data_IF_444361072407
#
_entry.id   IF_444361072407
#
_cell.length_a   1.000
_cell.length_b   1.000
_cell.length_c   1.000
_cell.angle_alpha   90.00
_cell.angle_beta   90.00
_cell.angle_gamma   90.00
#
_symmetry.space_group_name_H-M   'P 1'
#
loop_
_entity.id
_entity.type
_entity.pdbx_description
1 polymer ?
#
# COMPACT_ATOMS: atom_id res chain seq x y z
N UNK A 1 21.18 15.58 -28.56
CA UNK A 1 20.48 16.23 -27.78
C UNK A 1 18.81 15.33 -28.72
N UNK A 2 17.87 15.36 -27.43
CA UNK A 2 16.48 14.31 -27.11
C UNK A 2 15.45 15.69 -28.58
N UNK A 3 15.24 14.89 -28.98
CA UNK A 3 13.65 14.93 -30.37
C UNK A 3 12.76 14.45 -30.18
N UNK A 4 11.46 14.53 -29.59
CA UNK A 4 10.35 13.47 -29.83
C UNK A 4 9.50 14.22 -29.66
N UNK A 5 8.15 13.61 -30.35
CA UNK A 5 6.65 14.35 -30.07
C UNK A 5 5.85 13.15 -29.69
N UNK A 6 5.19 13.79 -28.68
CA UNK A 6 3.77 12.55 -27.78
C UNK A 6 2.52 13.39 -27.44
N UNK A 7 1.40 12.36 -27.11
CA UNK A 7 0.22 12.46 -27.01
C UNK A 7 0.50 13.18 -25.02
N UNK A 8 0.35 14.74 -25.04
CA UNK A 8 0.86 15.37 -24.17
C UNK A 8 -0.36 14.39 -22.67
N UNK A 9 -1.25 13.69 -22.83
CA UNK A 9 -2.52 13.27 -21.77
C UNK A 9 -1.33 11.84 -21.21
N UNK A 10 -1.50 11.19 -22.38
CA UNK A 10 -0.49 9.93 -22.08
C UNK A 10 0.99 10.09 -21.62
N UNK A 11 1.55 11.23 -22.28
CA UNK A 11 3.03 11.68 -21.55
C UNK A 11 2.66 11.59 -20.00
N UNK A 12 1.71 12.85 -19.56
CA UNK A 12 1.18 13.30 -18.24
C UNK A 12 1.04 12.39 -17.17
N UNK A 13 0.10 11.30 -17.45
CA UNK A 13 -0.27 10.30 -16.76
C UNK A 13 1.17 9.34 -16.24
N UNK A 14 1.81 9.07 -17.57
CA UNK A 14 3.18 8.26 -16.74
C UNK A 14 4.14 9.18 -15.88
N UNK A 15 4.24 10.40 -16.70
CA UNK A 15 4.92 11.37 -15.42
C UNK A 15 4.40 11.09 -13.63
N UNK A 16 2.81 11.28 -13.62
CA UNK A 16 2.40 11.57 -12.13
C UNK A 16 2.55 9.98 -11.97
N UNK A 17 2.18 8.81 -12.45
CA UNK A 17 2.71 7.20 -12.21
C UNK A 17 4.19 7.40 -11.61
N UNK A 18 5.48 8.06 -12.52
CA UNK A 18 6.62 7.95 -11.66
C UNK A 18 6.68 9.05 -10.80
N UNK A 19 6.20 10.19 -10.68
CA UNK A 19 6.41 11.00 -9.54
C UNK A 19 5.84 10.71 -8.33
N UNK A 20 5.06 9.17 -8.41
CA UNK A 20 5.15 8.86 -6.40
C UNK A 20 6.18 8.47 -5.53
N UNK A 21 7.06 7.71 -7.03
CA UNK A 21 8.56 7.10 -6.28
C UNK A 21 9.72 8.53 -6.13
N UNK A 22 8.86 9.68 -6.23
CA UNK A 22 9.86 10.92 -6.24
C UNK A 22 9.45 11.54 -5.08
N UNK A 23 10.12 11.82 -3.99
CA UNK A 23 10.28 12.64 -2.44
C UNK A 23 10.89 14.45 -2.78
N UNK A 24 9.93 15.30 -2.39
CA UNK A 24 10.51 16.25 -2.10
C UNK A 24 11.45 16.82 -1.11
N UNK A 25 11.12 15.82 -0.33
CA UNK A 25 12.47 15.54 1.11
C UNK A 25 13.27 15.13 1.10
N UNK A 26 14.33 14.66 0.24
CA UNK A 26 15.35 13.79 -0.44
C UNK A 26 16.00 14.21 -0.08
N UNK A 27 17.05 13.51 1.26
CA UNK A 27 18.50 13.83 1.60
C UNK A 27 19.65 13.93 0.22
N UNK A 28 19.20 12.94 -0.64
CA UNK A 28 19.89 13.22 -2.22
C UNK A 28 19.01 14.45 -3.00
N UNK A 29 19.85 15.48 -3.30
CA UNK A 29 18.69 16.34 -4.06
C UNK A 29 18.63 15.87 -5.64
N UNK A 30 19.42 14.83 -6.07
CA UNK A 30 19.06 14.69 -7.47
C UNK A 30 18.01 13.96 -7.81
N UNK A 31 17.85 12.80 -6.82
CA UNK A 31 16.11 12.37 -6.66
C UNK A 31 15.16 13.14 -6.64
N UNK A 32 15.05 14.52 -6.64
CA UNK A 32 13.99 15.12 -7.27
C UNK A 32 13.32 15.48 -8.22
N UNK A 33 14.46 15.28 -9.47
CA UNK A 33 13.89 14.96 -10.88
C UNK A 33 13.74 13.48 -11.09
N UNK A 34 13.21 13.98 -12.32
CA UNK A 34 12.54 13.18 -13.46
C UNK A 34 13.76 12.58 -14.11
N UNK A 35 13.93 11.66 -14.55
CA UNK A 35 15.36 10.64 -15.64
C UNK A 35 14.52 10.55 -16.91
N UNK A 36 14.26 11.20 -18.12
CA UNK A 36 13.59 10.82 -19.36
C UNK A 36 15.11 10.03 -20.01
N UNK A 37 14.65 8.74 -20.58
CA UNK A 37 15.86 8.09 -21.61
C UNK A 37 14.75 7.90 -22.38
N UNK A 38 15.06 8.52 -23.70
CA UNK A 38 14.57 8.08 -24.76
C UNK A 38 15.43 7.26 -25.70
N UNK A 39 14.90 6.31 -26.18
CA UNK A 39 15.45 5.11 -27.09
C UNK A 39 14.59 5.29 -28.41
N UNK A 40 14.72 4.60 -29.44
CA UNK A 40 14.16 4.31 -30.68
C UNK A 40 12.93 3.95 -30.00
N UNK A 41 13.10 2.78 -29.22
CA UNK A 41 12.09 1.75 -28.89
C UNK A 41 10.44 2.28 -28.26
N UNK A 42 11.28 3.69 -27.29
CA UNK A 42 10.46 4.19 -26.54
C UNK A 42 11.41 5.34 -25.95
N UNK A 43 10.03 5.40 -24.64
CA UNK A 43 10.41 6.78 -23.99
C UNK A 43 10.09 5.90 -22.25
N UNK A 44 11.54 6.06 -21.36
CA UNK A 44 11.16 5.65 -19.94
C UNK A 44 11.79 6.33 -19.07
N UNK A 45 10.48 6.68 -18.19
CA UNK A 45 10.74 7.73 -17.08
C UNK A 45 10.99 7.14 -16.17
N UNK A 46 12.07 7.62 -15.09
CA UNK A 46 12.58 6.95 -14.09
C UNK A 46 12.64 8.23 -12.97
N UNK A 47 11.39 7.49 -11.40
CA UNK A 47 11.80 8.43 -10.61
C UNK A 47 12.39 7.38 -9.28
N UNK A 48 12.93 7.95 -8.24
CA UNK A 48 13.86 7.18 -6.77
C UNK A 48 13.61 8.20 -6.00
N UNK A 49 13.53 7.42 -4.61
CA UNK A 49 13.50 8.38 -3.37
C UNK A 49 14.49 7.63 -2.71
N UNK A 50 15.40 6.55 -3.10
CA UNK A 50 16.27 5.54 -2.72
C UNK A 50 15.81 4.18 -1.74
N UNK A 51 14.57 4.44 -1.53
CA UNK A 51 13.79 3.42 -1.15
C UNK A 51 12.86 2.27 -2.13
N UNK A 52 12.06 3.26 -2.97
CA UNK A 52 11.54 3.07 -4.11
C UNK A 52 11.83 3.88 -5.03
N UNK A 53 11.40 3.01 -6.67
CA UNK A 53 12.16 3.31 -7.60
C UNK A 53 11.01 2.74 -8.61
N UNK A 54 10.15 3.93 -9.57
CA UNK A 54 9.69 3.76 -10.24
C UNK A 54 10.20 3.60 -11.98
N UNK A 55 10.37 2.93 -12.99
CA UNK A 55 10.19 3.38 -14.39
C UNK A 55 8.98 3.25 -15.28
N UNK A 56 8.76 3.99 -16.58
CA UNK A 56 7.79 3.61 -16.71
C UNK A 56 7.59 3.79 -18.08
N UNK A 57 7.73 2.73 -18.87
CA UNK A 57 8.01 2.65 -20.46
C UNK A 57 6.88 2.86 -21.28
N UNK A 58 7.06 4.21 -22.17
CA UNK A 58 5.84 4.35 -23.18
C UNK A 58 6.64 4.03 -24.44
N UNK A 59 6.40 3.19 -24.92
CA UNK A 59 6.46 2.25 -26.62
C UNK A 59 6.10 3.00 -27.58
N UNK A 60 6.71 2.75 -28.50
CA UNK A 60 6.65 4.00 -30.19
C UNK A 60 5.28 3.02 -30.63
N UNK A 61 5.22 2.05 -30.46
CA UNK A 61 4.26 1.09 -31.07
C UNK A 61 2.86 1.27 -30.41
N UNK A 62 2.61 2.09 -29.52
CA UNK A 62 1.47 2.28 -28.26
C UNK A 62 1.34 3.56 -29.71
N UNK A 63 -0.11 3.00 -30.70
CA UNK A 63 -1.17 4.07 -31.21
C UNK A 63 -1.30 5.40 -30.22
N UNK A 64 -2.05 4.66 -29.09
CA UNK A 64 -2.75 6.10 -28.16
C UNK A 64 -1.60 7.25 -27.73
N UNK A 65 -0.35 6.45 -27.92
CA UNK A 65 1.15 7.43 -27.79
C UNK A 65 1.31 8.61 -28.26
N UNK A 66 0.71 7.98 -29.48
CA UNK A 66 1.58 9.22 -30.79
C UNK A 66 2.65 9.55 -30.65
N UNK A 67 3.63 8.60 -30.43
CA UNK A 67 4.90 8.70 -30.22
C UNK A 67 5.93 8.81 -31.32
N UNK A 68 6.64 9.95 -31.29
CA UNK A 68 7.90 9.87 -32.39
C UNK A 68 8.98 10.19 -32.31
N UNK A 69 10.26 9.34 -31.93
CA UNK A 69 11.33 9.72 -31.54
C UNK A 69 11.85 9.98 -32.98
N UNK A 70 12.53 11.45 -32.70
CA UNK A 70 13.56 12.00 -34.30
C UNK A 70 14.87 11.88 -33.60
N UNK A 71 15.25 11.49 -32.29
CA UNK A 71 16.71 11.98 -32.29
C UNK A 71 16.91 11.14 -30.09
N UNK A 72 17.35 10.17 -29.88
CA UNK A 72 17.81 9.88 -28.70
C UNK A 72 18.56 10.48 -27.32
N UNK A 73 18.61 10.10 -26.04
CA UNK A 73 19.32 10.81 -25.30
C UNK A 73 18.49 10.36 -24.07
N UNK A 74 19.29 11.13 -23.10
CA UNK A 74 19.06 11.14 -21.79
C UNK A 74 18.94 12.68 -21.10
N UNK A 75 17.98 12.65 -19.69
CA UNK A 75 18.41 14.17 -19.33
C UNK A 75 17.30 14.18 -18.33
N UNK A 76 17.62 14.71 -17.09
CA UNK A 76 17.12 15.17 -15.73
C UNK A 76 16.05 16.38 -15.85
N UNK A 77 15.08 16.32 -15.43
CA UNK A 77 14.00 17.39 -15.26
C UNK A 77 13.91 17.81 -13.64
N UNK A 78 13.44 18.85 -12.86
CA UNK A 78 13.08 19.10 -11.94
C UNK A 78 11.17 18.54 -11.96
N UNK A 79 11.16 17.87 -11.14
CA UNK A 79 9.72 16.69 -11.30
C UNK A 79 8.72 17.41 -11.30
N UNK A 80 8.10 17.93 -9.90
CA UNK A 80 7.63 18.48 -10.22
C UNK A 80 7.31 20.20 -11.11
N UNK A 81 8.15 20.87 -11.12
CA UNK A 81 8.26 21.60 -12.20
C UNK A 81 7.56 21.44 -13.16
N UNK A 82 8.46 20.24 -13.58
CA UNK A 82 8.33 20.21 -15.15
C UNK A 82 6.75 19.18 -15.35
N UNK A 83 5.81 18.74 -14.43
CA UNK A 83 5.10 18.05 -14.69
C UNK A 83 3.76 19.05 -14.23
N UNK A 84 4.16 20.05 -14.02
CA UNK A 84 2.98 21.23 -13.56
C UNK A 84 3.29 21.88 -14.96
N UNK A 85 4.16 22.12 -15.68
CA UNK A 85 4.27 22.98 -16.82
C UNK A 85 3.77 22.02 -18.11
N UNK A 86 3.88 20.61 -18.22
CA UNK A 86 3.31 19.74 -19.51
C UNK A 86 1.57 19.72 -18.92
N UNK A 87 1.24 19.67 -17.82
CA UNK A 87 0.23 19.91 -17.35
C UNK A 87 -0.59 21.42 -17.62
N UNK A 88 0.03 22.04 -17.65
CA UNK A 88 -0.65 23.51 -18.29
C UNK A 88 -0.30 24.04 -19.64
N UNK A 89 0.19 22.73 -20.31
CA UNK A 89 0.51 23.25 -22.07
C UNK A 89 -1.02 23.14 -22.80
N UNK A 90 -1.44 23.82 -23.70
CA UNK A 90 -3.00 24.12 -23.80
C UNK A 90 -2.92 22.91 -25.41
N UNK A 91 -2.30 22.17 -26.01
CA UNK A 91 -2.77 21.13 -27.21
C UNK A 91 -2.38 20.00 -26.59
N UNK A 92 -3.12 19.21 -27.21
CA UNK A 92 -2.66 17.60 -27.08
C UNK A 92 -1.35 16.68 -27.27
N UNK A 93 -0.73 17.68 -28.59
CA UNK A 93 0.69 17.00 -29.16
C UNK A 93 1.41 18.25 -27.62
N UNK A 94 2.23 17.24 -27.38
CA UNK A 94 3.69 17.61 -26.99
C UNK A 94 4.56 17.30 -27.74
N UNK A 95 5.78 18.63 -28.38
CA UNK A 95 6.67 18.33 -28.66
C UNK A 95 7.98 18.73 -27.64
N UNK A 96 9.10 17.56 -27.36
CA UNK A 96 10.16 18.15 -26.43
C UNK A 96 11.64 18.02 -27.05
N UNK A 97 11.95 19.00 -27.24
CA UNK A 97 13.40 19.22 -27.82
C UNK A 97 14.59 19.72 -26.98
N UNK A 98 15.49 19.11 -27.10
CA UNK A 98 16.79 19.31 -26.49
C UNK A 98 17.29 20.35 -27.28
N UNK A 99 18.09 21.81 -27.14
CA UNK A 99 18.83 22.23 -27.80
C UNK A 99 20.33 22.57 -26.93
N UNK A 100 21.29 23.40 -27.02
CA UNK A 100 22.71 23.51 -26.45
C UNK A 100 22.07 23.89 -24.95
N UNK A 101 23.19 23.29 -24.47
CA UNK A 101 23.73 23.34 -23.13
C UNK A 101 22.52 22.71 -21.97
N UNK A 102 21.80 21.69 -22.52
CA UNK A 102 20.71 21.03 -21.51
C UNK A 102 19.27 21.81 -21.37
N UNK A 103 18.67 22.65 -22.18
CA UNK A 103 18.05 23.24 -22.59
C UNK A 103 17.24 22.56 -23.08
N UNK A 104 15.76 22.36 -22.37
CA UNK A 104 14.65 22.23 -23.15
C UNK A 104 13.38 22.58 -23.51
N UNK A 105 13.10 22.91 -24.47
CA UNK A 105 12.20 23.18 -25.60
C UNK A 105 11.04 22.28 -25.50
N UNK A 106 9.66 22.56 -24.51
CA UNK A 106 8.52 22.43 -25.15
C UNK A 106 7.92 22.77 -25.63
N UNK A 107 7.05 22.40 -26.67
CA UNK A 107 5.94 22.98 -27.56
C UNK A 107 4.79 22.41 -27.51
N UNK A 108 3.55 23.39 -27.78
CA UNK A 108 2.42 22.69 -27.30
C UNK A 108 1.67 23.86 -28.21
N UNK A 109 0.97 23.40 -29.46
CA UNK A 109 0.31 24.51 -30.15
C UNK A 109 1.24 25.89 -30.31
N UNK A 110 0.65 26.97 -29.97
CA UNK A 110 1.12 28.30 -29.83
C UNK A 110 2.08 28.54 -28.73
N UNK A 111 2.43 27.53 -27.91
CA UNK A 111 3.15 27.73 -26.28
C UNK A 111 4.13 27.17 -26.81
N UNK A 112 5.25 27.79 -26.37
CA UNK A 112 6.82 27.39 -25.93
C UNK A 112 7.50 28.13 -25.04
N UNK A 113 8.10 27.08 -24.33
CA UNK A 113 8.45 27.21 -22.61
C UNK A 113 9.94 26.05 -22.89
N UNK A 114 10.99 26.91 -22.01
CA UNK A 114 12.29 26.73 -22.32
C UNK A 114 12.37 26.29 -20.64
N UNK A 115 12.66 24.86 -20.45
CA UNK A 115 12.90 24.62 -19.31
C UNK A 115 14.71 24.30 -19.14
N UNK A 116 15.50 23.72 -17.77
CA UNK A 116 16.81 23.90 -18.07
C UNK A 116 17.06 22.66 -17.40
N UNK A 117 17.45 21.42 -17.79
CA UNK A 117 17.79 20.15 -17.65
C UNK A 117 19.09 20.18 -16.82
N UNK A 118 18.93 18.97 -16.56
CA UNK A 118 20.77 18.22 -15.86
C UNK A 118 21.22 17.27 -16.04
N UNK A 119 21.94 16.71 -16.28
CA UNK A 119 23.17 15.36 -16.75
C UNK A 119 22.78 14.33 -16.17
N UNK A 120 22.21 12.98 -17.03
CA UNK A 120 21.60 12.22 -16.65
C UNK A 120 22.48 11.25 -15.80
N UNK A 121 24.07 11.51 -16.42
CA UNK A 121 24.67 10.35 -15.80
C UNK A 121 25.00 10.86 -14.34
N UNK A 122 24.52 11.78 -13.77
CA UNK A 122 24.70 12.13 -11.96
C UNK A 122 23.01 11.13 -11.84
N UNK A 123 22.58 10.87 -12.50
CA UNK A 123 21.17 9.95 -11.65
C UNK A 123 21.62 8.50 -11.30
N UNK A 124 21.44 8.11 -9.77
CA UNK A 124 21.57 6.42 -9.16
C UNK A 124 21.17 5.53 -10.51
N UNK A 125 22.26 4.48 -10.41
CA UNK A 125 21.51 3.35 -11.22
C UNK A 125 20.99 2.16 -10.35
N UNK A 126 19.81 2.34 -10.86
CA UNK A 126 18.60 1.20 -10.48
C UNK A 126 19.08 0.03 -10.54
N UNK A 127 19.74 -0.45 -9.41
CA UNK A 127 20.05 -2.01 -9.38
C UNK A 127 19.23 -3.20 -10.21
N UNK A 128 19.58 -3.61 -11.10
CA UNK A 128 18.56 -4.71 -11.51
C UNK A 128 18.47 -5.99 -11.02
N UNK A 129 17.44 -6.80 -10.91
CA UNK A 129 17.13 -7.84 -10.54
C UNK A 129 17.30 -9.20 -11.49
N UNK A 130 18.38 -9.75 -11.37
CA UNK A 130 18.29 -10.93 -12.54
C UNK A 130 17.73 -11.84 -12.07
N UNK A 131 16.52 -12.37 -12.28
CA UNK A 131 15.91 -13.84 -11.33
C UNK A 131 15.02 -14.13 -12.57
N UNK A 132 15.36 -15.66 -12.84
CA UNK A 132 15.07 -16.04 -14.05
C UNK A 132 13.51 -16.73 -13.97
N UNK A 133 12.67 -16.69 -12.67
CA UNK A 133 11.60 -17.60 -12.34
C UNK A 133 10.42 -16.32 -11.89
N UNK A 134 9.76 -15.51 -11.99
CA UNK A 134 9.25 -14.74 -11.35
C UNK A 134 8.04 -15.07 -10.92
N UNK A 135 7.24 -14.77 -9.26
CA UNK A 135 5.89 -14.87 -9.46
C UNK A 135 5.05 -14.65 -9.80
N UNK A 136 3.81 -15.09 -10.99
CA UNK A 136 2.46 -14.01 -11.77
C UNK A 136 1.74 -14.36 -10.84
N UNK A 137 0.87 -13.58 -10.28
CA UNK A 137 -0.04 -12.82 -9.74
C UNK A 137 -1.11 -12.08 -10.56
N UNK A 138 -2.27 -12.35 -10.44
CA UNK A 138 -3.49 -11.41 -10.68
C UNK A 138 -2.61 -9.94 -9.78
N UNK A 139 -3.23 -8.78 -10.29
CA UNK A 139 -3.00 -7.90 -9.62
C UNK A 139 -3.70 -7.47 -8.52
N UNK A 140 -4.97 -7.79 -8.78
CA UNK A 140 -6.17 -7.98 -7.91
C UNK A 140 -6.16 -8.66 -6.99
N UNK A 141 -5.63 -9.83 -6.81
CA UNK A 141 -5.30 -10.68 -5.70
C UNK A 141 -4.19 -9.75 -4.56
N UNK A 142 -3.25 -9.06 -5.45
CA UNK A 142 -1.82 -8.78 -4.80
C UNK A 142 -2.54 -7.42 -4.10
N UNK A 143 -3.32 -6.60 -4.42
CA UNK A 143 -3.94 -5.54 -3.66
C UNK A 143 -5.01 -5.75 -2.96
N UNK A 144 -5.61 -6.99 -2.85
CA UNK A 144 -6.24 -7.31 -1.59
C UNK A 144 -5.81 -8.01 -0.46
N UNK A 145 -4.70 -8.62 -0.48
CA UNK A 145 -3.79 -9.07 0.34
C UNK A 145 -3.07 -8.31 1.08
N UNK A 146 -2.36 -6.71 0.19
CA UNK A 146 -2.23 -5.67 0.70
C UNK A 146 -3.14 -5.35 1.91
N UNK A 147 -4.39 -4.57 0.69
CA UNK A 147 -5.49 -3.74 1.51
C UNK A 147 -5.49 -4.59 3.12
N UNK A 148 -5.66 -5.83 2.67
CA UNK A 148 -6.44 -6.54 3.77
C UNK A 148 -5.46 -6.76 5.26
N UNK A 149 -4.03 -6.81 4.58
CA UNK A 149 -3.06 -6.56 5.50
C UNK A 149 -2.14 -5.39 6.07
N UNK A 150 -1.10 -4.58 5.36
CA UNK A 150 -0.40 -3.52 5.43
C UNK A 150 -1.02 -2.17 6.50
N UNK A 151 -2.31 -2.38 6.76
CA UNK A 151 -2.78 -1.34 7.70
C UNK A 151 -2.38 -1.93 9.28
N UNK A 152 -2.01 -2.76 9.57
CA UNK A 152 -1.72 -3.28 11.10
C UNK A 152 -0.02 -2.78 11.22
N UNK A 153 0.20 -2.78 9.91
CA UNK A 153 2.10 -2.39 10.12
C UNK A 153 1.95 -1.14 11.76
N UNK A 154 2.93 -1.40 12.22
CA UNK A 154 3.64 -0.18 13.07
C UNK A 154 4.47 0.81 11.89
N UNK A 155 3.65 2.21 12.51
CA UNK A 155 4.15 3.11 12.08
C UNK A 155 5.29 4.35 12.62
N UNK A 156 5.88 3.17 13.98
CA UNK A 156 7.05 3.95 14.48
C UNK A 156 8.38 3.48 13.91
N UNK A 157 9.43 3.98 13.98
CA UNK A 157 10.55 3.29 13.50
C UNK A 157 11.89 3.13 14.39
N UNK A 158 11.44 3.31 15.17
CA UNK A 158 12.03 2.44 16.61
C UNK A 158 12.07 0.78 16.48
N UNK A 159 10.79 0.26 15.82
CA UNK A 159 11.29 -1.22 15.42
C UNK A 159 10.83 -1.40 13.96
N UNK A 160 12.14 -1.12 12.96
CA UNK A 160 11.49 -1.06 11.54
C UNK A 160 10.91 -2.62 11.01
N UNK A 161 11.37 -3.11 11.55
CA UNK A 161 10.95 -4.92 10.72
C UNK A 161 9.57 -4.40 11.21
N UNK A 162 8.54 -3.88 11.52
CA UNK A 162 7.37 -3.94 11.88
C UNK A 162 6.39 -2.91 11.46
N UNK A 163 7.13 -2.00 10.69
CA UNK A 163 6.86 -1.16 9.70
C UNK A 163 6.43 -1.97 8.39
N UNK A 164 6.39 -2.91 8.18
CA UNK A 164 6.54 -3.68 7.22
C UNK A 164 5.28 -5.01 6.76
N UNK A 165 5.04 -5.57 5.92
CA UNK A 165 4.05 -6.54 5.76
C UNK A 165 5.45 -7.90 5.37
N UNK A 166 5.13 -8.78 5.91
CA UNK A 166 5.96 -10.14 6.55
C UNK A 166 4.94 -11.15 4.87
N UNK A 167 5.67 -11.12 4.04
CA UNK A 167 5.22 -11.97 3.19
C UNK A 167 6.40 -13.27 2.66
N UNK A 168 5.52 -14.63 2.73
CA UNK A 168 5.98 -15.48 3.04
C UNK A 168 5.74 -16.80 2.18
N UNK A 169 6.39 -17.35 1.21
CA UNK A 169 5.44 -18.21 0.13
C UNK A 169 6.63 -19.63 0.58
N UNK A 170 5.62 -20.62 0.76
CA UNK A 170 5.81 -21.86 1.01
C UNK A 170 4.87 -22.70 0.29
N UNK A 171 6.03 -24.34 0.10
CA UNK A 171 5.18 -24.82 -0.87
C UNK A 171 4.83 -24.70 -2.27
N UNK A 172 5.67 -23.56 -2.87
CA UNK A 172 5.85 -22.89 -3.69
C UNK A 172 4.31 -22.60 -4.20
N UNK A 173 3.32 -22.30 -3.67
CA UNK A 173 2.03 -22.01 -3.83
C UNK A 173 1.14 -21.17 -2.56
N UNK A 174 1.59 -21.55 -1.56
CA UNK A 174 0.61 -21.20 -0.23
C UNK A 174 1.79 -19.43 0.42
N UNK A 175 0.80 -18.69 -0.18
CA UNK A 175 1.48 -17.42 0.17
C UNK A 175 0.46 -16.69 1.37
N UNK A 176 1.35 -16.71 2.02
CA UNK A 176 0.80 -16.09 4.05
C UNK A 176 1.41 -14.81 4.02
N UNK A 177 0.65 -13.69 4.40
CA UNK A 177 1.33 -12.22 4.40
C UNK A 177 0.49 -12.05 5.83
N UNK A 178 1.45 -11.24 6.50
CA UNK A 178 0.98 -10.34 7.71
C UNK A 178 1.88 -9.45 8.11
N UNK A 179 0.78 -8.58 9.51
CA UNK A 179 1.55 -6.82 9.25
C UNK A 179 0.43 -6.99 11.09
N UNK A 180 1.85 -6.74 11.41
CA UNK A 180 1.41 -6.04 13.12
C UNK A 180 2.36 -4.81 13.86
N UNK A 181 1.78 -4.13 14.89
CA UNK A 181 2.36 -3.03 15.39
C UNK A 181 2.86 -3.65 16.84
N UNK A 182 2.15 -4.47 16.94
CA UNK A 182 2.10 -5.23 18.93
C UNK A 182 1.26 -4.92 19.43
N UNK A 183 -0.42 -4.08 18.93
CA UNK A 183 -1.64 -3.82 19.68
C UNK A 183 -2.23 -4.99 18.85
N UNK A 184 -2.28 -4.84 17.54
CA UNK A 184 -2.91 -5.49 16.66
C UNK A 184 -2.18 -6.33 15.63
N UNK A 185 -2.82 -7.57 15.08
CA UNK A 185 -2.24 -7.74 13.49
C UNK A 185 -3.43 -8.36 12.82
N UNK A 186 -2.69 -8.17 11.72
CA UNK A 186 -3.33 -8.96 10.17
C UNK A 186 -2.96 -9.94 9.78
N UNK A 187 -3.56 -11.02 8.80
CA UNK A 187 -2.76 -12.28 8.54
C UNK A 187 -3.93 -12.35 7.73
N UNK A 188 -3.43 -12.48 6.25
CA UNK A 188 -3.88 -13.71 5.79
C UNK A 188 -3.38 -14.70 4.38
N UNK A 189 -4.12 -15.88 4.40
CA UNK A 189 -3.52 -16.94 3.98
C UNK A 189 -4.00 -17.04 2.49
N UNK A 190 -3.30 -17.28 1.24
CA UNK A 190 -3.99 -17.52 -0.40
C UNK A 190 -3.00 -18.26 -0.66
N UNK A 191 -4.03 -19.61 -1.81
CA UNK A 191 -3.25 -20.41 -2.41
C UNK A 191 -3.01 -20.11 -3.57
N UNK A 192 -2.07 -19.98 -4.28
CA UNK A 192 -1.94 -19.41 -5.60
C UNK A 192 -2.63 -20.83 -6.50
N UNK A 193 -2.45 -20.24 -7.88
CA UNK A 193 -2.36 -21.29 -9.10
C UNK A 193 -1.69 -21.50 -9.66
N UNK A 194 -0.44 -20.58 -9.90
CA UNK A 194 0.90 -20.75 -10.22
C UNK A 194 2.15 -20.95 -9.50
N UNK A 195 3.06 -21.55 -9.56
CA UNK A 195 3.45 -22.52 -8.60
C UNK A 195 4.80 -20.90 -8.97
N UNK A 196 5.59 -20.62 -7.47
CA UNK A 196 6.75 -19.73 -7.58
C UNK A 196 7.77 -20.22 -6.69
N UNK A 197 9.03 -19.68 -6.84
CA UNK A 197 10.10 -19.99 -5.66
C UNK A 197 9.61 -19.75 -4.60
N UNK A 198 9.77 -20.66 -3.18
CA UNK A 198 9.45 -19.76 -2.11
C UNK A 198 10.46 -18.69 -1.50
N UNK A 199 10.01 -17.91 -0.94
CA UNK A 199 10.68 -16.51 -0.17
C UNK A 199 10.26 -16.33 1.30
N UNK A 200 10.56 -15.65 1.29
CA UNK A 200 10.48 -14.86 2.82
C UNK A 200 10.99 -13.71 3.26
N UNK A 201 10.27 -12.46 2.81
CA UNK A 201 11.08 -11.22 2.81
C UNK A 201 9.68 -10.43 3.66
N UNK A 202 10.41 -8.88 4.23
CA UNK A 202 9.37 -8.04 5.04
C UNK A 202 9.42 -6.91 3.93
N UNK A 203 8.06 -6.50 3.25
CA UNK A 203 8.04 -5.67 2.24
C UNK A 203 7.46 -3.82 3.05
N UNK A 204 8.43 -3.25 2.99
CA UNK A 204 7.99 -1.85 3.82
C UNK A 204 6.09 -1.61 3.43
N UNK A 205 5.24 -1.32 4.42
CA UNK A 205 4.34 -0.82 4.26
C UNK A 205 3.79 0.17 3.20
N UNK A 206 4.69 1.09 3.58
CA UNK A 206 4.18 2.38 2.86
C UNK A 206 4.95 2.21 1.23
N UNK A 207 5.78 1.38 0.88
CA UNK A 207 6.32 1.31 -0.27
C UNK A 207 4.56 0.01 -0.98
N UNK A 208 4.02 -0.24 -0.43
CA UNK A 208 3.17 -1.49 -0.80
C UNK A 208 2.02 -0.76 -0.98
N UNK A 209 1.52 0.43 0.00
CA UNK A 209 0.48 1.71 -0.73
C UNK A 209 0.64 2.25 -1.80
N UNK A 210 2.09 2.47 -2.26
CA UNK A 210 2.35 3.23 -3.19
C UNK A 210 2.40 2.42 -4.13
N UNK A 211 2.66 0.90 -4.21
CA UNK A 211 2.22 -0.09 -5.25
C UNK A 211 1.22 -0.52 -5.30
N UNK A 212 0.11 -0.14 -4.59
CA UNK A 212 -1.56 -0.18 -5.09
C UNK A 212 -1.88 1.07 -5.65
N UNK A 213 -1.54 2.12 -5.69
CA UNK A 213 -1.64 3.21 -6.08
C UNK A 213 -1.14 3.57 -7.92
N UNK A 214 -0.13 2.67 -8.12
CA UNK A 214 0.45 2.72 -9.18
C UNK A 214 -0.22 1.61 -9.80
N UNK A 215 -0.36 0.10 -9.65
CA UNK A 215 -0.75 -0.68 -10.45
C UNK A 215 -2.64 -0.33 -9.98
N UNK A 216 -2.85 -0.14 -11.06
CA UNK A 216 -4.60 -0.23 -11.47
C UNK A 216 -5.50 -1.23 -11.95
N UNK A 217 -6.75 -1.16 -11.62
CA UNK A 217 -7.35 -2.64 -11.70
C UNK A 217 -7.27 -2.32 -13.37
N UNK A 218 -6.95 -1.49 -14.36
CA UNK A 218 -6.68 -1.95 -15.20
C UNK A 218 -5.45 -3.06 -15.91
N UNK A 219 -4.61 -3.29 -15.03
CA UNK A 219 -2.94 -3.95 -14.88
C UNK A 219 -3.72 -5.43 -14.19
N UNK A 220 -3.64 -6.27 -15.27
CA UNK A 220 -4.42 -7.45 -14.98
C UNK A 220 -3.27 -8.42 -14.24
N UNK A 221 -2.22 -8.80 -14.55
CA UNK A 221 -0.99 -9.14 -13.98
C UNK A 221 0.17 -9.02 -13.74
N UNK A 222 0.70 -9.01 -12.60
CA UNK A 222 2.02 -8.72 -12.24
C UNK A 222 2.69 -9.93 -12.00
N UNK A 223 3.95 -9.40 -12.37
CA UNK A 223 5.11 -10.52 -11.79
C UNK A 223 6.15 -10.06 -11.34
N UNK A 224 6.15 -10.70 -9.89
CA UNK A 224 7.03 -10.23 -8.78
C UNK A 224 8.53 -11.22 -8.72
N UNK A 225 9.27 -10.34 -8.09
CA UNK A 225 10.62 -10.92 -8.70
C UNK A 225 11.67 -10.48 -7.04
N UNK A 226 11.59 -11.39 -6.62
CA UNK A 226 12.38 -11.69 -5.22
C UNK A 226 13.98 -11.22 -5.48
N UNK A 227 14.79 -10.41 -4.96
CA UNK A 227 16.31 -10.27 -4.40
C UNK A 227 16.73 -10.80 -3.09
N UNK A 228 17.67 -10.80 -2.69
CA UNK A 228 18.61 -10.49 -1.26
C UNK A 228 17.78 -9.59 -0.31
N UNK A 229 17.55 -7.70 -1.40
CA UNK A 229 17.67 -7.05 -0.69
C UNK A 229 16.53 -5.91 -0.84
N UNK A 230 16.06 -6.75 -1.91
CA UNK A 230 14.90 -6.06 -2.64
C UNK A 230 14.31 -6.98 -3.51
N UNK A 231 12.99 -6.24 -3.98
CA UNK A 231 11.84 -6.83 -4.84
C UNK A 231 10.97 -5.95 -5.86
N UNK A 232 11.04 -6.67 -6.89
CA UNK A 232 10.21 -6.04 -7.91
C UNK A 232 9.02 -6.40 -8.39
N UNK A 233 7.94 -5.72 -8.53
CA UNK A 233 6.71 -5.52 -9.22
C UNK A 233 6.85 -5.39 -10.48
N UNK A 234 6.58 -6.06 -11.91
CA UNK A 234 6.45 -5.95 -13.32
C UNK A 234 4.98 -5.94 -13.70
N UNK A 235 4.74 -4.82 -14.35
CA UNK A 235 3.95 -5.01 -15.74
C UNK A 235 4.88 -4.84 -16.94
N UNK A 236 3.77 -4.99 -18.30
CA UNK A 236 4.17 -4.60 -19.34
C UNK A 236 4.68 -2.99 -19.39
N UNK A 237 4.43 -2.43 -18.87
CA UNK A 237 4.94 -1.12 -18.62
C UNK A 237 5.63 -0.52 -17.41
N UNK A 238 4.90 -0.89 -16.50
CA UNK A 238 5.90 -0.71 -15.12
C UNK A 238 6.89 -1.44 -14.40
N UNK A 239 7.81 -0.91 -14.00
CA UNK A 239 8.54 -1.73 -13.33
C UNK A 239 8.81 -0.69 -11.97
N UNK A 240 8.41 -1.45 -11.03
CA UNK A 240 8.45 -0.56 -9.28
C UNK A 240 9.30 -1.47 -8.27
N UNK A 241 10.23 -0.92 -8.05
CA UNK A 241 11.31 -1.45 -7.47
C UNK A 241 11.10 -1.08 -5.96
N UNK A 242 11.40 -1.63 -4.54
CA UNK A 242 11.65 -1.56 -3.13
C UNK A 242 12.44 -2.26 -2.62
N UNK A 243 13.64 -1.61 -1.51
CA UNK A 243 14.01 -2.45 -0.86
C UNK A 243 13.44 -3.02 0.68
N UNK A 244 13.93 -4.17 0.84
CA UNK A 244 13.70 -5.29 1.77
C UNK A 244 13.92 -4.23 3.04
N UNK A 245 12.73 -4.62 3.95
CA UNK A 245 13.19 -4.76 5.58
C UNK A 245 14.37 -5.55 5.77
N UNK A 246 15.70 -5.49 6.85
CA UNK A 246 16.30 -6.81 6.98
C UNK A 246 15.79 -6.89 8.65
N UNK A 247 16.03 -7.95 8.88
CA UNK A 247 15.47 -8.58 10.53
C UNK A 247 14.42 -9.64 10.48
N UNK A 248 14.30 -10.09 11.49
CA UNK A 248 13.61 -11.25 11.92
C UNK A 248 12.26 -10.85 12.48
N UNK A 249 10.91 -11.34 11.79
CA UNK A 249 10.04 -11.24 11.63
C UNK A 249 9.57 -11.87 13.01
N UNK A 250 8.46 -11.07 13.89
CA UNK A 250 8.29 -11.78 15.27
C UNK A 250 7.34 -13.20 14.37
N UNK A 251 7.04 -14.71 15.67
CA UNK A 251 6.47 -15.39 14.76
C UNK A 251 5.37 -14.70 15.72
N UNK A 252 4.33 -14.66 14.49
CA UNK A 252 3.21 -14.24 15.03
C UNK A 252 1.64 -15.45 14.73
N UNK A 253 2.08 -16.59 14.42
CA UNK A 253 1.53 -17.76 14.55
C UNK A 253 0.97 -18.24 16.04
N UNK A 254 1.89 -17.80 17.03
CA UNK A 254 1.27 -18.13 18.38
C UNK A 254 1.15 -17.42 18.97
N UNK A 255 0.60 -16.25 18.25
CA UNK A 255 -0.34 -15.18 18.88
C UNK A 255 -1.91 -15.23 18.41
N UNK A 256 -1.93 -16.46 18.11
CA UNK A 256 -3.18 -16.69 17.33
C UNK A 256 -4.06 -17.56 18.11
N UNK A 257 -4.96 -17.39 18.78
CA UNK A 257 -5.69 -18.18 20.22
C UNK A 257 -6.81 -19.24 19.42
N UNK A 258 -6.85 -20.71 19.81
CA UNK A 258 -7.35 -22.24 19.15
C UNK A 258 -8.51 -21.73 19.86
N UNK A 259 -8.92 -21.65 21.49
CA UNK A 259 -9.94 -21.60 21.90
C UNK A 259 -10.47 -20.23 22.45
N UNK A 260 -11.87 -20.11 22.40
CA UNK A 260 -12.72 -19.24 22.85
C UNK A 260 -13.70 -18.93 24.15
N UNK A 261 -14.28 -18.50 24.79
CA UNK A 261 -15.38 -18.62 25.91
C UNK A 261 -16.24 -17.62 25.32
N UNK A 262 -16.14 -16.81 23.98
CA UNK A 262 -17.12 -16.15 23.48
C UNK A 262 -17.42 -16.04 21.96
N UNK A 263 -17.95 -15.47 21.42
CA UNK A 263 -18.08 -15.80 20.10
C UNK A 263 -19.34 -14.99 19.80
N UNK A 264 -19.23 -13.63 18.95
CA UNK A 264 -20.17 -13.02 18.78
C UNK A 264 -20.52 -12.95 17.19
N UNK A 265 -21.41 -12.83 16.53
CA UNK A 265 -21.91 -12.25 15.41
C UNK A 265 -22.34 -11.05 14.60
N UNK A 266 -21.22 -10.61 14.18
CA UNK A 266 -22.32 -9.48 13.62
C UNK A 266 -22.68 -8.50 12.02
N UNK A 267 -23.79 -7.82 11.68
CA UNK A 267 -23.30 -7.34 10.50
C UNK A 267 -22.29 -6.70 10.94
N UNK A 268 -21.45 -6.38 9.46
CA UNK A 268 -19.77 -5.71 9.41
C UNK A 268 -19.84 -4.12 9.60
N UNK A 269 -21.17 -3.92 8.67
CA UNK A 269 -21.62 -2.42 8.68
C UNK A 269 -21.75 -1.30 9.75
N UNK A 270 -22.54 -2.56 10.49
CA UNK A 270 -23.24 -1.69 11.70
C UNK A 270 -22.76 -1.77 12.91
N UNK A 271 -21.64 -2.88 13.48
CA UNK A 271 -20.67 -2.80 14.27
C UNK A 271 -19.86 -1.71 13.87
N UNK A 272 -19.11 -1.29 12.64
CA UNK A 272 -18.26 -0.85 12.13
C UNK A 272 -19.33 0.87 12.97
N UNK A 273 -20.15 1.26 12.00
CA UNK A 273 -20.67 2.63 12.39
C UNK A 273 -20.95 2.57 13.65
N UNK A 274 -20.98 1.65 14.72
CA UNK A 274 -21.34 1.92 16.20
C UNK A 274 -19.88 2.18 16.22
N UNK A 275 -18.68 1.61 16.36
CA UNK A 275 -17.37 1.82 16.93
C UNK A 275 -16.85 3.18 16.10
N UNK A 276 -17.36 4.03 15.15
CA UNK A 276 -17.10 5.04 14.50
C UNK A 276 -17.79 6.23 15.22
N UNK A 277 -19.07 6.13 15.98
CA UNK A 277 -19.26 6.73 16.74
C UNK A 277 -18.60 6.64 18.62
N UNK A 278 -18.52 5.59 18.77
CA UNK A 278 -17.78 5.84 20.42
C UNK A 278 -16.68 6.49 20.23
N UNK A 279 -16.04 5.92 18.64
CA UNK A 279 -14.54 6.71 18.64
C UNK A 279 -14.47 7.88 18.65
N UNK A 280 -15.44 8.73 18.38
CA UNK A 280 -15.22 10.12 18.28
C UNK A 280 -15.22 10.80 19.72
N UNK A 281 -16.10 10.07 20.72
CA UNK A 281 -15.87 10.38 22.13
C UNK A 281 -14.57 10.26 22.81
N UNK A 282 -14.19 8.79 22.04
CA UNK A 282 -12.98 7.94 23.39
C UNK A 282 -11.30 8.95 22.72
N UNK A 283 -11.49 9.52 21.86
CA UNK A 283 -10.75 10.63 21.37
C UNK A 283 -10.17 11.60 22.18
N UNK A 284 -11.16 11.94 22.55
CA UNK A 284 -11.36 12.86 24.18
C UNK A 284 -11.17 12.44 25.49
N UNK A 285 -11.04 11.09 25.41
CA UNK A 285 -10.49 10.68 26.64
C UNK A 285 -9.03 10.57 26.92
N UNK A 286 -8.88 10.29 27.93
CA UNK A 286 -7.07 10.09 27.97
C UNK A 286 -6.25 8.35 27.76
N UNK A 287 -7.36 7.43 27.86
CA UNK A 287 -6.84 6.33 27.11
C UNK A 287 -7.37 5.91 25.96
N UNK A 288 -8.15 6.46 24.97
CA UNK A 288 -8.88 6.63 23.35
C UNK A 288 -9.52 5.22 23.69
N UNK A 289 -10.31 5.13 24.59
CA UNK A 289 -10.70 3.01 24.56
C UNK A 289 -12.18 3.77 24.33
N UNK A 290 -12.57 2.55 24.02
CA UNK A 290 -13.86 1.98 24.24
C UNK A 290 -13.84 0.63 25.08
N UNK A 291 -15.10 0.68 26.16
CA UNK A 291 -15.72 -0.71 26.52
C UNK A 291 -16.89 -1.56 25.89
N UNK A 292 -16.67 -2.67 25.30
CA UNK A 292 -17.65 -3.34 25.07
C UNK A 292 -18.28 -4.29 26.60
N UNK A 293 -19.25 -4.53 26.54
CA UNK A 293 -20.25 -5.59 27.63
C UNK A 293 -20.96 -6.27 27.26
N UNK A 294 -21.11 -7.48 27.16
CA UNK A 294 -21.63 -8.55 26.96
C UNK A 294 -22.45 -9.14 28.22
N UNK A 295 -23.86 -8.89 28.20
CA UNK A 295 -24.55 -9.34 29.41
C UNK A 295 -26.19 -10.14 28.95
N UNK A 296 -26.45 -11.04 29.44
CA UNK A 296 -27.16 -12.00 28.61
C UNK A 296 -27.81 -11.87 27.76
N UNK A 297 -26.96 -11.87 26.57
CA UNK A 297 -26.63 -11.86 25.12
C UNK A 297 -26.91 -10.34 24.71
N UNK A 298 -27.20 -9.45 25.22
CA UNK A 298 -26.87 -8.32 24.92
C UNK A 298 -25.75 -7.89 24.89
N UNK A 299 -25.13 -6.97 23.58
CA UNK A 299 -23.84 -6.39 23.65
C UNK A 299 -24.11 -4.66 23.87
N UNK A 300 -23.11 -4.28 24.40
CA UNK A 300 -23.24 -2.73 24.40
C UNK A 300 -21.73 -2.19 24.88
N UNK A 301 -21.68 -1.11 24.02
CA UNK A 301 -20.56 0.00 23.61
C UNK A 301 -20.46 1.21 24.44
N UNK A 302 -19.38 1.34 25.55
CA UNK A 302 -19.69 2.65 26.50
C UNK A 302 -18.18 3.23 26.51
N UNK A 303 -18.18 4.63 26.39
CA UNK A 303 -17.09 5.48 26.07
C UNK A 303 -17.87 6.59 27.46
N UNK A 304 -17.07 6.69 28.61
CA UNK A 304 -17.23 8.16 29.28
C UNK A 304 -15.99 8.96 28.95
N UNK A 305 -16.75 10.08 28.91
CA UNK A 305 -15.76 11.25 29.19
C UNK A 305 -16.34 12.25 30.15
N UNK A 306 -15.10 12.76 30.82
CA UNK A 306 -15.91 13.54 32.12
C UNK A 306 -16.06 15.16 31.56
N UNK A 307 -15.49 14.99 30.57
CA UNK A 307 -14.92 16.69 30.17
C UNK A 307 -16.22 16.41 29.20
N UNK A 308 -16.30 15.77 28.12
CA UNK A 308 -17.32 16.15 26.85
C UNK A 308 -18.48 15.32 26.82
N UNK A 309 -18.73 14.39 27.97
CA UNK A 309 -20.28 13.29 27.56
C UNK A 309 -19.79 11.53 27.85
N UNK A 310 -20.81 11.09 27.02
CA UNK A 310 -21.04 9.44 26.98
C UNK A 310 -21.76 8.73 26.19
N UNK A 311 -21.08 7.87 25.65
CA UNK A 311 -21.58 7.10 24.61
C UNK A 311 -22.05 5.51 25.40
N UNK A 312 -23.75 5.33 25.23
CA UNK A 312 -23.93 4.14 25.66
C UNK A 312 -24.80 3.48 24.50
N UNK A 313 -24.50 2.64 23.45
CA UNK A 313 -24.93 2.37 22.29
C UNK A 313 -25.16 0.67 23.03
N UNK A 314 -26.20 0.22 22.20
CA UNK A 314 -26.54 -1.05 22.14
C UNK A 314 -26.06 -1.25 21.11
N UNK A 315 -25.57 -2.86 20.66
CA UNK A 315 -25.26 -2.88 19.29
C UNK A 315 -25.77 -4.22 18.83
N UNK A 316 -26.86 -4.22 17.87
CA UNK A 316 -27.09 -5.65 17.05
C UNK A 316 -26.28 -6.70 16.98
N UNK A 317 -26.71 -7.84 17.21
CA UNK A 317 -25.91 -8.85 16.87
C UNK A 317 -27.11 -10.11 16.64
N UNK A 318 -26.28 -10.95 15.39
CA UNK A 318 -26.83 -12.30 14.73
C UNK A 318 -26.80 -13.41 15.65
N UNK A 319 -25.57 -13.27 16.42
CA UNK A 319 -25.31 -14.35 17.29
C UNK A 319 -24.54 -14.29 18.21
N UNK A 320 -24.94 -14.81 19.82
CA UNK A 320 -23.70 -14.48 20.86
C UNK A 320 -24.07 -16.06 21.58
N UNK A 321 -22.78 -16.00 21.71
CA UNK A 321 -22.66 -17.35 22.39
C UNK A 321 -21.62 -17.51 23.31
N UNK A 322 -21.49 -17.94 24.72
CA UNK A 322 -20.83 -18.45 25.93
C UNK A 322 -20.86 -17.40 27.25
N UNK A 323 -20.47 -17.12 27.71
CA UNK A 323 -20.20 -16.41 29.10
C UNK A 323 -20.14 -14.76 28.40
N UNK A 324 -20.43 -14.24 29.48
CA UNK A 324 -20.27 -12.61 30.13
C UNK A 324 -19.12 -12.15 30.20
N UNK A 325 -18.87 -10.95 29.02
CA UNK A 325 -17.88 -10.59 29.29
C UNK A 325 -17.72 -8.95 29.38
N UNK A 326 -16.98 -8.41 30.10
CA UNK A 326 -16.61 -6.62 29.47
C UNK A 326 -14.64 -6.58 28.94
N UNK A 327 -14.72 -5.90 28.03
CA UNK A 327 -13.46 -5.76 27.28
C UNK A 327 -13.14 -4.59 26.90
N UNK A 328 -11.74 -4.10 27.33
CA UNK A 328 -11.79 -2.08 26.88
C UNK A 328 -11.01 -2.57 25.51
N UNK A 329 -10.58 -1.93 24.63
CA UNK A 329 -9.91 -1.54 23.82
C UNK A 329 -9.82 -0.35 22.88
N UNK A 330 -8.63 -0.35 21.86
CA UNK A 330 -8.94 0.99 20.99
C UNK A 330 -9.89 0.73 19.89
N UNK A 331 -11.19 1.88 19.96
CA UNK A 331 -11.87 1.07 18.74
C UNK A 331 -11.48 1.95 16.87
N UNK A 332 -10.37 2.29 17.01
CA UNK A 332 -9.46 2.49 15.46
C UNK A 332 -8.93 1.62 15.48
N UNK A 333 -8.26 0.69 16.17
CA UNK A 333 -7.73 -0.79 15.32
C UNK A 333 -9.05 -1.93 14.95
N UNK A 334 -10.29 -1.49 15.75
CA UNK A 334 -11.47 -2.48 15.03
C UNK A 334 -12.05 -1.57 14.14
N UNK A 335 -12.10 -0.23 13.77
CA UNK A 335 -12.49 0.07 13.13
C UNK A 335 -11.42 -0.29 11.61
N UNK A 336 -10.50 -0.17 12.01
CA UNK A 336 -9.35 -0.17 10.61
C UNK A 336 -9.27 -1.65 10.22
N UNK A 337 -9.87 -2.93 11.61
CA UNK A 337 -9.93 -4.08 11.07
C UNK A 337 -11.35 -4.43 10.12
N UNK A 338 -12.74 -3.85 10.67
CA UNK A 338 -13.23 -3.95 9.88
C UNK A 338 -13.42 -3.51 8.17
N UNK A 339 -12.71 -2.31 8.16
CA UNK A 339 -12.65 -1.89 6.77
C UNK A 339 -12.05 -2.43 5.95
N UNK A 340 -10.99 -3.53 6.44
CA UNK A 340 -10.55 -4.51 5.58
C UNK A 340 -11.25 -5.90 5.76
N UNK A 341 -12.15 -6.08 5.67
CA UNK A 341 -13.10 -6.73 5.92
C UNK A 341 -14.77 -6.72 4.69
N UNK A 342 -14.24 -7.76 3.45
CA UNK A 342 -14.99 -7.35 2.42
C UNK A 342 -15.82 -8.58 3.04
N UNK A 343 -16.85 -8.56 4.10
CA UNK A 343 -17.96 -9.51 4.22
C UNK A 343 -18.91 -8.97 4.77
N UNK A 344 -20.18 -9.55 4.68
CA UNK A 344 -21.64 -8.69 5.39
C UNK A 344 -21.79 -8.81 6.71
N UNK A 345 -21.25 -10.12 7.18
CA UNK A 345 -20.84 -10.69 8.66
C UNK A 345 -19.19 -10.81 8.95
N UNK A 346 -19.21 -10.34 10.37
CA UNK A 346 -17.50 -10.60 11.03
C UNK A 346 -18.03 -11.46 12.60
N UNK A 347 -17.33 -12.32 12.24
CA UNK A 347 -17.54 -13.44 14.11
C UNK A 347 -16.19 -12.58 14.86
N UNK A 348 -16.19 -11.78 16.01
CA UNK A 348 -15.37 -11.87 16.90
C UNK A 348 -15.41 -12.82 18.16
N UNK A 349 -14.22 -13.24 18.16
CA UNK A 349 -14.21 -14.22 19.46
C UNK A 349 -13.26 -13.79 20.67
N UNK A 350 -13.86 -14.28 21.76
CA UNK A 350 -12.66 -13.49 23.07
C UNK A 350 -12.50 -14.65 24.03
N UNK A 351 -11.48 -14.77 24.38
CA UNK A 351 -10.82 -15.80 25.12
C UNK A 351 -10.91 -15.00 26.83
N UNK A 352 -10.93 -13.51 27.02
CA UNK A 352 -10.90 -13.34 28.60
C UNK A 352 -10.90 -11.74 28.30
N UNK A 353 -11.38 -10.71 29.24
CA UNK A 353 -11.11 -9.59 29.32
C UNK A 353 -9.26 -8.56 29.15
N UNK A 354 -8.96 -10.14 29.13
CA UNK A 354 -6.76 -9.16 29.28
C UNK A 354 -6.26 -10.05 28.30
N UNK A 355 -7.17 -10.64 27.48
CA UNK A 355 -6.38 -11.55 26.51
C UNK A 355 -6.72 -10.57 24.65
N UNK A 356 -5.79 -10.96 24.16
CA UNK A 356 -6.54 -10.45 22.40
C UNK A 356 -7.62 -11.17 21.80
N UNK A 357 -8.30 -10.68 21.50
CA UNK A 357 -9.24 -10.89 20.58
C UNK A 357 -8.99 -11.45 19.41
N UNK A 358 -9.81 -12.29 18.47
CA UNK A 358 -10.10 -12.30 16.99
C UNK A 358 -11.08 -11.66 16.20
N UNK A 359 -11.07 -11.10 14.81
CA UNK A 359 -11.86 -10.80 14.26
C UNK A 359 -11.60 -11.93 13.15
N UNK A 360 -12.39 -12.60 12.66
CA UNK A 360 -12.66 -13.19 10.98
C UNK A 360 -13.98 -13.02 10.17
N UNK A 361 -13.63 -13.19 9.00
CA UNK A 361 -14.96 -12.83 7.76
C UNK A 361 -15.47 -14.36 8.27
N UNK A 362 -17.11 -13.94 8.25
CA UNK A 362 -17.89 -15.26 8.82
C UNK A 362 -17.59 -16.47 7.35
N UNK A 363 -17.43 -15.70 6.14
CA UNK A 363 -17.19 -16.41 5.13
C UNK A 363 -15.70 -17.07 4.96
N UNK A 364 -14.30 -16.70 5.81
CA UNK A 364 -13.19 -16.84 5.57
C UNK A 364 -12.70 -16.82 6.42
N UNK A 365 -13.11 -17.79 7.64
CA UNK A 365 -12.92 -17.94 8.94
C UNK A 365 -11.38 -18.49 9.20
N UNK A 366 -10.76 -18.85 8.25
CA UNK A 366 -9.53 -20.19 8.53
C UNK A 366 -8.33 -19.15 7.42
N UNK A 367 -8.64 -17.99 6.42
CA UNK A 367 -7.52 -17.91 5.94
C UNK A 367 -7.59 -16.31 6.09
N UNK A 368 -8.57 -14.88 6.35
CA UNK A 368 -7.88 -14.23 7.16
C UNK A 368 -8.52 -13.69 8.27
N UNK A 369 -7.10 -13.57 9.47
CA UNK A 369 -7.67 -13.59 10.58
C UNK A 369 -6.87 -12.36 11.24
N UNK A 370 -7.98 -11.41 11.92
CA UNK A 370 -6.72 -10.37 12.22
C UNK A 370 -7.34 -10.45 14.35
N UNK A 371 -6.01 -9.69 14.92
CA UNK A 371 -6.23 -9.88 16.37
C UNK A 371 -6.08 -8.34 16.68
N UNK A 372 -6.84 -8.02 18.08
CA UNK A 372 -6.78 -6.54 18.84
C UNK A 372 -6.78 -7.11 20.04
N UNK A 373 -4.96 -6.42 20.35
CA UNK A 373 -4.99 -6.22 21.99
C UNK A 373 -6.02 -5.61 22.85
N UNK A 374 -6.63 -6.07 23.62
CA UNK A 374 -7.02 -5.29 24.90
C UNK A 374 -6.64 -4.13 25.69
N UNK A 375 -6.83 -3.15 26.44
CA UNK A 375 -6.28 -2.05 26.89
C UNK A 375 -6.77 -2.27 28.39
N UNK A 376 -5.59 -2.38 29.38
CA UNK A 376 -6.18 -2.66 30.73
C UNK A 376 -6.74 -1.52 31.13
N UNK A 377 -7.92 -1.10 31.40
CA UNK A 377 -8.74 0.03 32.07
C UNK A 377 -8.38 -0.51 34.10
N UNK A 378 -8.28 0.36 34.65
CA UNK A 378 -8.68 0.18 35.99
C UNK A 378 -9.74 0.33 36.66
#
# INVERSE_FOLDING_TARGET
MIHFSINKNLFLQALNTTKRAISHKNAIPILSTVKIDVTKEGITLIGSNGQVSIENFISTQNENAGLLVNSTGSILLEATFFINVVSSLPDIILDFKEIEQKQIVLTSGKSEITLKGKDADQYPRIQEISVSNPLVLETKILKDVINETAFAASVQESRPILTGVHFVLTDNRSLKTVATDSHRMSQKKITLEKNGDNFDVVIPSRSLREFTAVFTDEIETVEVFVANNQILFRSENISFYTRLLEGNYPDTDRLIPTEFTSVLTFNTSDLRAAMERARLLSNATQNGTVKLEITGGVVSAHVNSPEVGRVNEEIDTESVTGEDLTISFNPTYLIDALKAIDSEKVTISFISSVRPFTLVPSEDTENFIQLITPVRTN
#
